data_IF_407635680218
#
_entry.id   IF_407635680218
#
_cell.length_a   1.000
_cell.length_b   1.000
_cell.length_c   1.000
_cell.angle_alpha   90.00
_cell.angle_beta   90.00
_cell.angle_gamma   90.00
#
_symmetry.space_group_name_H-M   'P 1'
#
loop_
_entity.id
_entity.type
_entity.pdbx_description
1 polymer ?
#
# COMPACT_ATOMS: atom_id res chain seq x y z
N UNK A 1 -44.90 -53.74 -12.18
CA UNK A 1 -44.26 -52.47 -11.27
C UNK A 1 -43.59 -53.00 -9.70
N UNK A 2 -42.42 -53.26 -9.87
CA UNK A 2 -41.54 -53.90 -8.85
C UNK A 2 -41.23 -53.23 -7.52
N UNK A 3 -41.86 -53.51 -6.42
CA UNK A 3 -41.49 -52.63 -4.99
C UNK A 3 -40.26 -53.38 -5.13
N UNK A 4 -39.36 -52.70 -4.41
CA UNK A 4 -37.95 -52.97 -3.17
C UNK A 4 -37.68 -52.13 -3.01
N UNK A 5 -37.60 -51.64 -0.92
CA UNK A 5 -37.02 -52.23 -0.52
C UNK A 5 -35.61 -51.92 0.03
N UNK A 6 -35.22 -50.83 0.56
CA UNK A 6 -34.46 -50.28 1.05
C UNK A 6 -34.37 -50.61 2.44
N UNK A 7 -33.46 -51.60 2.86
CA UNK A 7 -32.60 -52.64 4.33
C UNK A 7 -32.11 -50.92 4.42
N UNK A 8 -32.23 -50.41 5.88
CA UNK A 8 -30.96 -49.88 6.62
C UNK A 8 -30.29 -50.99 7.48
N UNK A 9 -29.01 -50.61 7.08
CA UNK A 9 -28.37 -51.39 8.31
C UNK A 9 -27.05 -50.13 8.54
N UNK A 10 -27.09 -49.71 9.82
CA UNK A 10 -26.38 -48.25 10.37
C UNK A 10 -24.86 -48.88 10.86
N UNK A 11 -24.28 -47.78 10.45
CA UNK A 11 -23.29 -47.72 11.64
C UNK A 11 -22.76 -46.47 11.71
N UNK A 12 -22.46 -46.44 13.19
CA UNK A 12 -21.91 -45.44 14.21
C UNK A 12 -21.24 -44.64 13.78
N UNK A 13 -21.34 -43.19 14.16
CA UNK A 13 -20.71 -42.08 14.65
C UNK A 13 -19.24 -42.22 15.07
N UNK A 14 -18.58 -41.14 14.03
CA UNK A 14 -17.52 -40.41 15.50
C UNK A 14 -17.90 -38.94 15.16
N UNK A 15 -18.29 -38.64 16.12
CA UNK A 15 -18.77 -37.48 16.30
C UNK A 15 -17.40 -36.44 15.95
N UNK A 16 -17.87 -35.89 15.25
CA UNK A 16 -16.85 -33.96 15.45
C UNK A 16 -17.70 -33.05 14.26
N UNK A 17 -18.60 -32.40 13.77
CA UNK A 17 -18.92 -31.24 14.90
C UNK A 17 -18.15 -30.38 14.65
N UNK A 18 -18.30 -29.76 13.39
CA UNK A 18 -17.39 -28.38 13.22
C UNK A 18 -18.03 -27.89 11.53
N UNK A 19 -19.52 -27.83 11.91
CA UNK A 19 -19.89 -26.79 10.74
C UNK A 19 -18.45 -25.34 10.30
N UNK A 20 -17.85 -24.92 9.57
CA UNK A 20 -16.89 -24.34 9.91
C UNK A 20 -17.88 -23.18 9.11
N UNK A 21 -18.28 -21.72 9.15
CA UNK A 21 -18.09 -21.29 10.55
C UNK A 21 -16.77 -21.22 11.15
N UNK A 22 -15.89 -21.38 10.75
CA UNK A 22 -14.63 -20.99 10.96
C UNK A 22 -13.89 -19.81 10.49
N UNK A 23 -13.45 -18.69 10.81
CA UNK A 23 -12.55 -18.14 10.53
C UNK A 23 -12.75 -17.22 9.11
N UNK A 24 -13.01 -16.23 8.80
CA UNK A 24 -12.51 -15.04 7.53
C UNK A 24 -11.46 -15.05 7.36
N UNK A 25 -11.36 -15.21 6.13
CA UNK A 25 -10.00 -15.32 5.00
C UNK A 25 -9.43 -14.38 5.28
N UNK A 26 -7.90 -14.72 6.10
CA UNK A 26 -7.04 -13.55 6.11
C UNK A 26 -6.69 -12.65 5.69
N UNK A 27 -7.03 -11.79 5.57
CA UNK A 27 -6.72 -10.50 5.01
C UNK A 27 -6.79 -9.84 3.36
N UNK A 28 -7.59 -10.58 2.81
CA UNK A 28 -7.91 -10.62 1.19
C UNK A 28 -9.20 -10.40 0.79
N UNK A 29 -9.62 -9.38 0.79
CA UNK A 29 -11.11 -8.89 -0.17
C UNK A 29 -10.72 -8.72 -1.23
N UNK A 30 -9.67 -9.37 -2.19
CA UNK A 30 -9.31 -9.02 -3.51
C UNK A 30 -10.13 -9.85 -4.19
N UNK A 31 -10.80 -9.74 -5.01
CA UNK A 31 -11.11 -10.36 -5.90
C UNK A 31 -10.45 -11.31 -6.78
N UNK A 32 -9.25 -10.94 -7.39
CA UNK A 32 -8.84 -11.65 -7.51
C UNK A 32 -7.49 -12.38 -6.85
N UNK A 33 -7.33 -11.91 -5.82
CA UNK A 33 -6.79 -12.51 -4.82
C UNK A 33 -7.40 -13.95 -4.03
N UNK A 34 -8.78 -13.32 -3.71
CA UNK A 34 -9.77 -14.89 -3.37
C UNK A 34 -9.95 -15.48 -4.18
N UNK A 35 -10.03 -15.09 -5.87
CA UNK A 35 -9.85 -15.50 -7.24
C UNK A 35 -8.74 -16.70 -7.47
N UNK A 36 -7.48 -16.44 -6.37
CA UNK A 36 -5.99 -17.18 -6.68
C UNK A 36 -6.49 -18.63 -5.48
N UNK A 37 -7.20 -18.05 -4.56
CA UNK A 37 -7.68 -19.15 -3.68
C UNK A 37 -8.84 -20.21 -4.40
N UNK A 38 -9.24 -19.53 -4.64
CA UNK A 38 -9.78 -20.62 -6.10
C UNK A 38 -9.24 -21.53 -7.19
N UNK A 39 -8.38 -20.31 -7.43
CA UNK A 39 -7.54 -21.48 -8.61
C UNK A 39 -6.30 -22.49 -8.31
N UNK A 40 -5.80 -22.07 -7.08
CA UNK A 40 -5.00 -22.57 -5.83
C UNK A 40 -5.48 -22.63 -4.99
N UNK A 41 -6.46 -23.65 -4.37
CA UNK A 41 -6.76 -24.60 -3.10
C UNK A 41 -5.04 -24.08 -2.09
N UNK A 42 -5.26 -23.71 -1.21
CA UNK A 42 -3.98 -23.58 0.01
C UNK A 42 -3.25 -22.74 -0.22
N UNK A 43 -3.02 -21.91 -1.40
CA UNK A 43 -2.21 -20.66 -1.86
C UNK A 43 -2.37 -19.72 -0.62
N UNK A 44 -1.00 -19.44 -0.24
CA UNK A 44 -0.93 -18.52 1.05
C UNK A 44 -0.55 -17.43 -0.06
N UNK A 45 -0.78 -15.98 -0.45
CA UNK A 45 -0.30 -15.02 -0.45
C UNK A 45 0.84 -14.64 -0.08
N UNK A 46 1.21 -14.42 -0.52
CA UNK A 46 2.97 -13.27 0.21
C UNK A 46 3.21 -11.79 -0.23
N UNK A 47 2.26 -11.24 -1.24
CA UNK A 47 2.69 -10.27 -1.59
C UNK A 47 1.61 -9.62 -2.71
N UNK A 48 0.99 -8.38 -2.80
CA UNK A 48 0.01 -7.94 -3.95
C UNK A 48 0.29 -6.45 -3.89
N UNK A 49 0.39 -5.92 -5.81
CA UNK A 49 0.23 -4.65 -5.85
C UNK A 49 -0.79 -4.62 -7.05
N UNK A 50 -1.56 -3.21 -7.31
CA UNK A 50 -1.79 -2.91 -8.00
C UNK A 50 -1.06 -1.72 -9.10
N UNK A 51 -0.87 -1.63 -10.41
CA UNK A 51 0.09 -0.42 -11.19
C UNK A 51 -1.08 -0.49 -12.36
N UNK A 52 -1.38 1.24 -12.80
CA UNK A 52 -2.31 1.44 -13.49
C UNK A 52 -1.23 2.03 -14.88
N UNK A 53 -1.14 1.80 -16.38
CA UNK A 53 -0.47 2.02 -17.10
C UNK A 53 -1.55 2.27 -18.34
N UNK A 54 -1.45 3.41 -18.72
CA UNK A 54 -2.43 3.70 -20.11
C UNK A 54 -3.53 3.61 -20.57
N UNK A 55 -4.29 3.65 -19.00
CA UNK A 55 -5.60 3.11 -18.78
C UNK A 55 -5.98 2.01 -18.65
N UNK A 56 -4.70 1.11 -18.09
CA UNK A 56 -5.34 -0.18 -18.07
C UNK A 56 -4.67 -0.92 -16.49
N UNK A 57 -5.27 -1.33 -15.66
CA UNK A 57 -4.98 -1.38 -13.93
C UNK A 57 -4.21 -2.71 -14.14
N UNK A 58 -2.90 -3.28 -13.70
CA UNK A 58 -2.40 -4.84 -13.93
C UNK A 58 -2.38 -5.23 -11.96
N UNK A 59 -2.43 -5.85 -12.06
CA UNK A 59 -2.62 -6.74 -10.61
C UNK A 59 -1.50 -7.72 -11.14
N UNK A 60 -0.39 -7.67 -9.52
CA UNK A 60 1.26 -8.46 -9.60
C UNK A 60 0.58 -8.96 -8.18
N UNK A 61 0.47 -10.72 -8.11
CA UNK A 61 -0.17 -11.45 -6.79
C UNK A 61 1.10 -12.66 -6.76
N UNK A 62 1.98 -12.19 -5.80
CA UNK A 62 3.04 -13.09 -5.36
C UNK A 62 2.39 -14.05 -4.44
N UNK A 63 2.59 -15.24 -4.29
CA UNK A 63 1.72 -16.67 -3.80
C UNK A 63 2.53 -17.81 -3.99
N UNK A 64 2.38 -18.51 -2.69
CA UNK A 64 2.88 -19.89 -2.46
C UNK A 64 1.95 -20.83 -2.55
N UNK A 65 2.15 -21.98 -3.40
CA UNK A 65 1.15 -22.95 -3.96
C UNK A 65 2.11 -24.48 -3.88
N UNK A 66 2.00 -25.64 -2.90
CA UNK A 66 2.28 -26.68 -2.73
C UNK A 66 4.44 -26.51 -3.16
N UNK A 67 4.25 -25.44 -1.82
CA UNK A 67 5.81 -25.22 -1.55
C UNK A 67 6.78 -24.56 -2.69
N UNK A 68 6.12 -24.10 -4.01
CA UNK A 68 6.46 -23.05 -4.59
C UNK A 68 5.93 -21.80 -4.59
N UNK A 69 6.56 -21.00 -4.69
CA UNK A 69 6.43 -18.98 -4.86
C UNK A 69 6.02 -19.04 -6.20
N UNK A 70 5.11 -18.58 -6.71
CA UNK A 70 4.56 -18.13 -8.04
C UNK A 70 3.78 -16.94 -8.23
N UNK A 71 4.12 -16.65 -9.33
CA UNK A 71 3.81 -15.00 -9.61
C UNK A 71 2.58 -15.13 -10.81
N UNK A 72 1.52 -14.21 -10.24
CA UNK A 72 0.51 -14.18 -11.47
C UNK A 72 0.21 -12.86 -11.46
N UNK A 73 0.08 -12.13 -13.00
CA UNK A 73 -0.01 -10.97 -13.42
C UNK A 73 -1.66 -11.09 -14.10
N UNK A 74 -2.06 -10.07 -14.06
CA UNK A 74 -3.71 -9.76 -14.00
C UNK A 74 -3.67 -8.58 -14.52
N UNK A 75 -4.59 -8.33 -15.72
CA UNK A 75 -5.45 -7.07 -15.98
C UNK A 75 -6.79 -6.73 -16.11
N UNK A 76 -6.88 -5.53 -16.37
CA UNK A 76 -8.29 -5.04 -16.16
C UNK A 76 -8.33 -3.56 -17.30
N UNK A 77 -9.09 -3.17 -18.04
CA UNK A 77 -8.92 -1.79 -18.56
C UNK A 77 -9.82 -0.86 -17.74
N UNK A 78 -9.47 0.11 -17.59
CA UNK A 78 -9.64 1.13 -16.27
C UNK A 78 -10.81 2.05 -17.03
N UNK A 79 -11.90 1.69 -17.96
CA UNK A 79 -13.04 2.22 -17.80
C UNK A 79 -13.57 2.90 -16.93
N UNK A 80 -13.96 4.24 -16.99
CA UNK A 80 -15.22 5.37 -16.20
C UNK A 80 -16.57 4.65 -15.96
N UNK A 81 -16.90 4.00 -15.29
CA UNK A 81 -18.33 3.48 -14.75
C UNK A 81 -18.55 2.13 -15.43
N UNK A 82 -17.40 1.33 -15.76
CA UNK A 82 -17.89 0.13 -16.22
C UNK A 82 -16.42 -1.08 -15.77
N UNK A 83 -16.77 -1.89 -14.73
CA UNK A 83 -16.14 -2.84 -13.86
C UNK A 83 -15.68 -4.12 -14.98
N UNK A 84 -14.52 -3.77 -15.90
CA UNK A 84 -14.24 -4.54 -16.60
C UNK A 84 -13.90 -6.01 -15.75
N UNK A 85 -14.37 -7.36 -16.31
CA UNK A 85 -13.51 -8.79 -16.13
C UNK A 85 -12.26 -8.49 -16.52
N UNK A 86 -11.64 -9.07 -15.04
CA UNK A 86 -10.14 -9.14 -15.12
C UNK A 86 -9.52 -10.18 -15.96
N UNK A 87 -8.22 -10.43 -16.76
CA UNK A 87 -7.83 -10.76 -17.61
C UNK A 87 -6.98 -11.94 -17.06
N UNK A 88 -6.85 -12.92 -16.56
CA UNK A 88 -5.29 -13.92 -16.50
C UNK A 88 -4.61 -13.70 -17.18
N UNK A 89 -3.21 -12.69 -17.15
CA UNK A 89 -2.60 -13.18 -18.13
C UNK A 89 -1.22 -13.55 -17.98
N UNK A 90 -0.20 -14.10 -16.85
CA UNK A 90 0.47 -14.56 -16.31
C UNK A 90 0.19 -15.09 -15.39
N UNK A 91 0.58 -16.80 -15.35
CA UNK A 91 1.61 -17.85 -14.31
C UNK A 91 2.32 -18.64 -14.38
N UNK A 92 3.43 -18.35 -13.63
CA UNK A 92 4.75 -19.37 -14.20
C UNK A 92 4.98 -20.67 -14.30
N UNK A 93 3.95 -21.78 -14.33
CA UNK A 93 4.22 -22.87 -14.92
C UNK A 93 5.22 -23.07 -15.64
N UNK A 94 4.62 -22.83 -17.33
CA UNK A 94 5.13 -23.01 -18.71
C UNK A 94 5.13 -21.55 -19.94
N UNK A 95 4.76 -20.63 -19.64
CA UNK A 95 4.41 -19.73 -20.80
C UNK A 95 4.79 -18.66 -20.56
N UNK A 96 5.12 -17.73 -22.24
CA UNK A 96 5.51 -16.43 -22.45
C UNK A 96 4.16 -16.09 -23.23
N UNK A 97 3.01 -15.62 -22.67
CA UNK A 97 2.12 -14.76 -24.04
C UNK A 97 1.99 -13.57 -23.79
N UNK A 98 2.11 -13.30 -25.12
CA UNK A 98 2.79 -12.12 -26.20
C UNK A 98 1.06 -11.28 -26.54
N UNK A 99 0.93 -10.25 -26.16
CA UNK A 99 -0.54 -9.27 -27.02
C UNK A 99 -0.10 -8.25 -27.88
N UNK A 100 -0.82 -7.63 -28.55
CA UNK A 100 -0.36 -6.81 -29.86
C UNK A 100 -0.39 -5.29 -28.70
N UNK A 101 -0.93 -5.15 -27.35
CA UNK A 101 -1.24 -3.87 -26.73
C UNK A 101 0.04 -3.72 -25.53
N UNK A 102 0.22 -5.01 -24.98
CA UNK A 102 0.95 -5.15 -23.72
C UNK A 102 2.27 -6.55 -23.61
N UNK A 103 3.54 -6.11 -23.33
CA UNK A 103 4.38 -6.78 -23.33
C UNK A 103 5.15 -6.82 -21.76
N UNK A 104 5.06 -8.49 -21.47
CA UNK A 104 6.21 -9.04 -20.35
C UNK A 104 7.21 -9.47 -20.93
N UNK A 105 8.66 -9.30 -19.83
CA UNK A 105 9.85 -9.75 -20.17
C UNK A 105 9.82 -9.93 -18.94
N UNK A 106 11.03 -11.06 -18.90
CA UNK A 106 11.31 -12.00 -17.63
C UNK A 106 12.96 -12.53 -18.35
N UNK A 107 13.97 -11.90 -17.18
CA UNK A 107 15.04 -12.85 -17.48
C UNK A 107 15.02 -13.50 -16.24
N UNK A 108 14.34 -13.85 -14.92
CA UNK A 108 14.23 -14.66 -13.81
C UNK A 108 14.64 -13.88 -12.79
N UNK A 109 15.12 -12.55 -12.91
CA UNK A 109 15.27 -11.64 -11.86
C UNK A 109 14.76 -10.02 -11.87
N UNK A 110 14.23 -9.84 -12.90
CA UNK A 110 13.28 -8.78 -13.02
C UNK A 110 11.91 -9.15 -13.95
N UNK A 111 11.21 -8.34 -13.56
CA UNK A 111 9.83 -8.17 -14.83
C UNK A 111 9.83 -6.99 -15.43
N UNK A 112 9.43 -7.23 -16.99
CA UNK A 112 9.05 -5.21 -17.36
C UNK A 112 7.78 -5.71 -17.68
N UNK A 113 6.84 -4.77 -17.31
CA UNK A 113 5.52 -4.24 -18.08
C UNK A 113 5.39 -3.38 -18.58
N UNK A 114 4.99 -3.31 -20.30
CA UNK A 114 4.34 -2.45 -21.05
C UNK A 114 3.33 -2.57 -21.67
N UNK A 115 2.78 -1.47 -22.04
CA UNK A 115 1.13 -0.77 -22.29
C UNK A 115 1.26 0.44 -23.25
N UNK A 116 0.54 -0.07 -24.31
CA UNK A 116 0.55 0.93 -25.46
C UNK A 116 -1.07 1.61 -25.51
N UNK A 117 -1.08 2.58 -25.61
CA UNK A 117 -2.52 3.36 -25.52
C UNK A 117 -2.96 3.19 -27.63
N UNK A 118 -4.38 3.58 -27.39
CA UNK A 118 -4.81 3.79 -28.67
C UNK A 118 -4.15 4.76 -29.73
N UNK A 119 -3.20 5.80 -29.13
CA UNK A 119 -2.48 6.51 -30.20
C UNK A 119 -1.11 6.09 -30.21
N UNK A 120 -0.86 4.92 -29.90
CA UNK A 120 0.76 4.35 -29.99
C UNK A 120 1.51 4.17 -29.03
N UNK A 121 1.11 5.38 -27.90
CA UNK A 121 2.47 5.64 -26.75
C UNK A 121 2.76 4.85 -25.93
N UNK A 122 3.83 4.18 -26.00
CA UNK A 122 4.09 3.20 -25.13
C UNK A 122 4.45 3.45 -23.88
N UNK A 123 3.96 3.26 -22.61
CA UNK A 123 4.74 3.12 -21.39
C UNK A 123 5.27 1.41 -21.04
N UNK A 124 6.45 1.51 -19.97
CA UNK A 124 6.58 0.43 -19.43
C UNK A 124 7.66 1.15 -18.05
N UNK A 125 7.21 -0.04 -16.97
CA UNK A 125 8.16 -0.13 -16.03
C UNK A 125 8.78 -1.68 -15.99
N UNK A 126 9.90 -1.44 -15.30
CA UNK A 126 10.72 -2.49 -14.79
C UNK A 126 10.84 -2.63 -13.18
N UNK A 127 10.22 -3.88 -13.18
CA UNK A 127 10.39 -4.28 -11.21
C UNK A 127 11.89 -5.24 -11.28
N UNK A 128 12.74 -5.16 -10.22
CA UNK A 128 13.56 -6.48 -9.75
C UNK A 128 13.00 -6.74 -9.23
N UNK A 129 12.93 -8.25 -8.43
CA UNK A 129 12.90 -8.88 -6.77
C UNK A 129 14.16 -9.84 -6.64
N UNK A 130 14.98 -9.71 -5.36
CA UNK A 130 15.88 -9.99 -4.64
C UNK A 130 15.25 -11.80 -4.33
N UNK A 131 16.20 -12.50 -4.25
CA UNK A 131 15.98 -14.04 -4.33
C UNK A 131 16.56 -14.26 -2.83
N UNK A 132 17.41 -13.57 -1.95
CA UNK A 132 17.80 -13.76 -1.27
C UNK A 132 17.10 -13.20 -0.23
N UNK A 133 16.37 -13.85 0.74
CA UNK A 133 15.78 -13.57 2.16
C UNK A 133 16.77 -13.49 3.36
N UNK A 134 16.84 -12.45 4.28
CA UNK A 134 17.85 -12.83 5.58
C UNK A 134 16.63 -12.96 6.21
N UNK A 135 17.42 -13.99 7.34
CA UNK A 135 16.23 -14.90 8.65
C UNK A 135 15.45 -13.93 9.43
N UNK A 136 15.25 -12.63 9.66
CA UNK A 136 15.24 -11.89 10.74
C UNK A 136 13.62 -11.57 10.53
N UNK A 137 13.11 -11.17 11.55
CA UNK A 137 11.68 -11.10 12.17
C UNK A 137 11.43 -9.22 12.03
N UNK A 138 9.74 -9.02 12.05
CA UNK A 138 9.49 -8.10 11.36
C UNK A 138 8.92 -7.40 12.84
N UNK A 139 9.69 -5.86 12.72
CA UNK A 139 9.36 -4.70 13.96
C UNK A 139 10.66 -4.04 14.59
N UNK A 140 11.95 -4.10 13.94
CA UNK A 140 12.73 -3.10 13.45
C UNK A 140 12.47 -2.32 13.04
N UNK A 141 13.52 -1.05 13.61
CA UNK A 141 13.90 0.23 12.75
C UNK A 141 14.49 0.18 11.62
N UNK A 142 14.00 -0.23 10.52
CA UNK A 142 14.76 -0.47 8.94
C UNK A 142 15.76 0.40 8.68
N UNK A 143 17.10 0.07 9.43
CA UNK A 143 18.29 0.74 8.59
C UNK A 143 19.07 -0.34 7.90
N UNK A 144 18.52 -1.21 7.62
CA UNK A 144 18.86 -2.31 6.57
C UNK A 144 18.32 -2.49 5.31
N UNK A 145 19.30 -2.25 4.27
CA UNK A 145 18.59 -2.10 2.41
C UNK A 145 18.36 -4.21 2.09
N UNK A 146 18.88 -4.78 3.01
CA UNK A 146 18.13 -5.64 3.09
C UNK A 146 17.06 -6.47 4.01
N UNK A 147 16.14 -5.45 4.42
CA UNK A 147 15.07 -6.02 5.74
C UNK A 147 13.82 -6.05 4.60
N UNK A 148 13.94 -5.39 3.39
CA UNK A 148 12.49 -5.69 2.46
C UNK A 148 11.94 -7.26 2.44
N UNK A 149 11.30 -7.65 3.20
CA UNK A 149 10.50 -8.80 3.08
C UNK A 149 9.34 -8.92 2.27
N UNK A 150 9.86 -9.76 1.00
CA UNK A 150 9.37 -9.59 -0.38
C UNK A 150 8.85 -8.38 -0.59
N UNK A 151 8.67 -8.13 -2.33
CA UNK A 151 8.35 -6.81 -3.16
C UNK A 151 9.05 -7.06 -4.61
N UNK A 152 8.40 -5.93 -5.04
CA UNK A 152 9.19 -5.74 -6.68
C UNK A 152 9.52 -4.09 -6.34
N UNK A 153 10.59 -4.01 -6.55
CA UNK A 153 11.37 -2.77 -6.91
C UNK A 153 11.14 -2.63 -8.24
N UNK A 154 11.30 -0.82 -8.24
CA UNK A 154 11.19 -0.19 -9.15
C UNK A 154 12.69 0.05 -9.59
N UNK A 155 12.90 -0.21 -10.90
CA UNK A 155 14.70 0.07 -11.41
C UNK A 155 14.69 0.30 -13.19
N UNK A 156 13.65 0.30 -12.91
CA UNK A 156 13.37 1.10 -14.98
C UNK A 156 11.73 1.83 -15.25
N UNK A 157 11.76 2.76 -16.11
CA UNK A 157 10.45 3.19 -16.32
C UNK A 157 11.47 3.28 -17.60
N UNK A 158 10.19 3.60 -18.66
CA UNK A 158 10.04 4.40 -20.04
C UNK A 158 11.58 4.48 -20.38
N UNK A 159 12.84 3.62 -20.42
CA UNK A 159 14.22 3.72 -20.70
C UNK A 159 14.64 4.68 -20.00
N UNK A 160 14.50 5.14 -18.66
CA UNK A 160 15.02 5.62 -17.63
C UNK A 160 15.52 4.48 -16.73
N UNK A 161 16.51 4.54 -16.01
CA UNK A 161 17.50 3.85 -15.34
C UNK A 161 17.92 4.11 -13.97
N UNK A 162 16.66 3.60 -12.81
CA UNK A 162 17.28 4.02 -11.48
C UNK A 162 18.73 3.35 -11.06
N UNK A 163 19.26 3.98 -10.63
CA UNK A 163 20.88 3.48 -10.00
C UNK A 163 21.15 3.83 -8.37
N UNK A 164 21.60 3.03 -7.74
CA UNK A 164 22.01 3.82 -6.29
C UNK A 164 23.18 4.25 -6.00
N UNK A 165 23.51 5.79 -5.60
CA UNK A 165 24.46 6.22 -6.03
C UNK A 165 24.46 6.99 -4.42
N UNK A 166 25.38 7.04 -3.48
CA UNK A 166 25.77 7.66 -2.38
C UNK A 166 24.73 7.95 -1.82
N UNK A 167 23.49 7.09 -1.16
CA UNK A 167 22.44 7.04 -0.63
C UNK A 167 21.06 7.98 -1.23
N UNK A 168 21.14 8.77 -2.49
CA UNK A 168 20.36 9.23 -3.53
C UNK A 168 19.88 8.34 -4.72
N UNK A 169 19.24 8.37 -5.67
CA UNK A 169 18.65 7.63 -6.47
C UNK A 169 18.80 8.36 -7.32
N UNK A 170 19.82 7.81 -8.17
CA UNK A 170 20.49 8.50 -9.42
C UNK A 170 19.34 8.19 -11.00
N UNK A 171 18.99 8.85 -11.40
CA UNK A 171 17.62 8.70 -13.09
C UNK A 171 18.89 8.67 -14.05
N UNK A 172 18.74 8.01 -14.53
CA UNK A 172 19.61 8.02 -15.69
C UNK A 172 18.90 8.12 -17.64
N UNK A 173 18.64 9.18 -17.48
CA UNK A 173 18.05 9.48 -19.01
C UNK A 173 19.02 9.14 -20.10
N UNK A 174 18.41 9.82 -21.58
CA UNK A 174 19.28 9.63 -22.40
C UNK A 174 20.13 10.63 -22.44
N UNK A 175 20.12 12.04 -22.22
CA UNK A 175 20.36 12.91 -22.50
C UNK A 175 21.16 13.77 -21.02
N UNK A 176 21.57 12.79 -20.43
CA UNK A 176 21.92 12.75 -18.60
C UNK A 176 21.66 12.49 -17.98
N UNK A 177 21.67 12.79 -16.41
CA UNK A 177 21.71 11.77 -15.39
C UNK A 177 20.84 13.15 -14.18
N UNK A 178 19.84 12.76 -13.09
CA UNK A 178 19.60 13.51 -12.29
C UNK A 178 19.19 12.99 -10.54
N UNK A 179 19.51 13.51 -9.75
CA UNK A 179 19.68 13.30 -8.26
C UNK A 179 17.82 12.76 -8.14
N UNK A 180 17.01 11.91 -7.33
CA UNK A 180 16.20 12.06 -6.94
C UNK A 180 15.61 11.33 -5.90
N UNK A 181 14.84 11.30 -4.86
CA UNK A 181 14.13 11.07 -3.89
C UNK A 181 12.80 10.38 -4.38
N UNK A 182 12.80 8.94 -4.28
CA UNK A 182 11.77 8.21 -4.38
C UNK A 182 11.34 6.98 -3.64
N UNK A 183 10.30 6.50 -3.30
CA UNK A 183 10.07 4.87 -2.95
C UNK A 183 10.44 4.14 -4.71
N UNK A 184 10.56 2.91 -3.98
CA UNK A 184 10.72 2.30 -5.36
C UNK A 184 9.87 0.97 -5.15
N UNK A 185 9.56 0.45 -3.98
CA UNK A 185 8.25 -0.42 -3.40
C UNK A 185 7.11 -0.18 -4.55
N UNK A 186 6.74 -1.28 -4.83
CA UNK A 186 6.08 -1.16 -6.15
C UNK A 186 4.85 -0.88 -5.65
N UNK A 187 4.50 -0.67 -4.36
CA UNK A 187 3.14 -0.39 -3.65
C UNK A 187 2.93 0.95 -3.10
N UNK A 188 4.03 1.34 -3.37
CA UNK A 188 3.96 3.01 -2.62
C UNK A 188 4.82 3.88 -4.32
N UNK A 189 4.44 3.02 -5.81
CA UNK A 189 5.29 3.72 -6.94
C UNK A 189 3.73 4.26 -6.89
N UNK A 190 3.46 5.25 -7.80
CA UNK A 190 2.58 6.17 -8.43
C UNK A 190 3.63 6.35 -10.09
N UNK A 191 3.33 5.73 -11.22
CA UNK A 191 3.67 5.90 -12.53
C UNK A 191 3.77 7.62 -13.07
N UNK A 192 2.52 7.72 -12.49
CA UNK A 192 1.55 9.26 -13.24
C UNK A 192 2.75 9.89 -12.11
N UNK A 193 3.10 9.80 -11.33
CA UNK A 193 4.46 10.97 -10.18
C UNK A 193 5.83 10.67 -11.19
N UNK A 194 6.23 9.66 -11.65
CA UNK A 194 7.40 9.77 -12.24
C UNK A 194 7.96 10.42 -13.49
N UNK A 195 8.94 11.19 -13.20
CA UNK A 195 9.43 12.40 -13.66
C UNK A 195 9.87 11.67 -15.39
N UNK A 196 9.09 12.11 -16.72
CA UNK A 196 9.41 11.55 -17.66
C UNK A 196 10.38 12.35 -18.45
N UNK A 197 10.86 13.37 -17.96
CA UNK A 197 11.93 14.56 -18.67
C UNK A 197 12.91 14.65 -17.54
N UNK A 198 14.59 14.97 -18.06
CA UNK A 198 15.50 15.45 -17.21
C UNK A 198 15.23 16.32 -16.58
N UNK A 199 14.56 17.86 -17.40
CA UNK A 199 13.84 18.69 -16.98
C UNK A 199 13.25 18.70 -15.36
N UNK A 200 12.38 17.85 -15.62
CA UNK A 200 11.21 17.60 -14.88
C UNK A 200 12.03 17.19 -13.69
N UNK A 201 12.86 16.02 -13.74
CA UNK A 201 13.79 15.04 -12.84
C UNK A 201 14.30 16.46 -11.91
N UNK A 202 15.05 17.33 -12.80
CA UNK A 202 15.76 18.18 -11.77
C UNK A 202 15.40 19.95 -11.49
N UNK A 203 14.24 20.05 -12.22
CA UNK A 203 12.92 21.12 -11.52
C UNK A 203 12.97 20.11 -10.07
N UNK A 204 12.06 19.04 -9.80
CA UNK A 204 11.54 18.03 -8.67
C UNK A 204 12.34 17.19 -8.30
N UNK A 205 12.75 17.18 -7.04
CA UNK A 205 13.73 16.15 -6.29
C UNK A 205 13.45 15.44 -5.93
N UNK A 206 12.41 15.24 -6.20
CA UNK A 206 11.64 14.10 -4.84
C UNK A 206 10.18 13.96 -5.55
N UNK A 207 9.72 12.88 -5.55
CA UNK A 207 8.69 11.80 -6.03
C UNK A 207 7.55 11.78 -5.03
N UNK A 208 6.17 11.82 -5.08
CA UNK A 208 5.00 11.64 -4.15
C UNK A 208 4.65 10.26 -4.58
N UNK A 209 4.77 9.28 -3.17
CA UNK A 209 4.53 8.11 -3.28
C UNK A 209 3.18 8.10 -3.75
N UNK A 210 3.60 6.95 -4.56
CA UNK A 210 1.50 6.15 -4.95
C UNK A 210 0.98 5.83 -3.94
N UNK A 211 -0.13 5.32 -4.17
CA UNK A 211 -1.17 4.76 -3.64
C UNK A 211 -1.51 3.26 -4.08
N UNK A 212 -1.60 2.69 -2.97
CA UNK A 212 -2.22 1.71 -4.12
C UNK A 212 -3.51 1.79 -4.29
N UNK A 213 -4.27 2.00 -5.47
CA UNK A 213 -5.76 1.78 -5.99
C UNK A 213 -6.47 1.29 -5.23
N UNK A 214 -5.91 0.06 -5.12
CA UNK A 214 -6.61 -1.45 -4.22
C UNK A 214 -7.99 0.00 -3.24
N UNK A 215 -9.13 -0.11 -3.07
CA UNK A 215 -9.58 0.01 -1.99
C UNK A 215 -10.19 -1.02 -1.65
N UNK A 216 -9.83 -2.23 -0.92
CA UNK A 216 -10.31 -3.36 -0.58
C UNK A 216 -11.72 -3.25 0.75
N UNK A 217 -11.33 -1.76 1.13
CA UNK A 217 -12.38 -1.55 2.41
C UNK A 217 -13.04 -0.19 2.26
N UNK A 218 -14.16 -0.35 3.14
CA UNK A 218 -14.76 1.30 2.74
C UNK A 218 -14.23 2.40 3.36
N UNK A 219 -12.96 2.18 4.14
CA UNK A 219 -12.15 2.93 5.03
C UNK A 219 -10.93 3.33 4.68
N UNK A 220 -10.28 2.43 3.01
CA UNK A 220 -8.92 2.68 2.83
C UNK A 220 -8.80 4.15 2.64
N UNK A 221 -7.58 5.08 3.17
CA UNK A 221 -7.09 5.89 3.22
C UNK A 221 -6.48 5.89 1.73
N UNK A 222 -6.85 7.15 1.15
CA UNK A 222 -6.11 7.28 -0.68
C UNK A 222 -5.83 8.87 -0.52
N UNK A 223 -4.62 9.10 -1.20
CA UNK A 223 -4.49 11.04 -1.67
C UNK A 223 -4.25 11.44 -2.74
N UNK A 224 -4.28 12.45 -2.41
CA UNK A 224 -4.37 13.75 -3.82
C UNK A 224 -3.03 14.58 -3.06
N UNK A 225 -2.22 14.60 -4.43
CA UNK A 225 -1.35 15.62 -4.40
C UNK A 225 -2.09 17.36 -4.76
N UNK A 226 -2.31 18.15 -3.44
CA UNK A 226 -3.11 19.13 -3.61
C UNK A 226 -2.52 20.97 -3.89
N UNK A 227 -3.18 21.67 -4.28
CA UNK A 227 -2.35 22.78 -4.29
C UNK A 227 -2.75 23.85 -3.29
N UNK A 228 -1.53 23.96 -1.93
CA UNK A 228 -1.78 24.43 -1.20
C UNK A 228 -1.68 26.14 -1.38
N UNK A 229 -1.73 26.95 -0.45
CA UNK A 229 -1.12 27.86 -0.42
C UNK A 229 0.37 28.18 -0.52
N UNK A 230 0.70 29.26 -1.22
CA UNK A 230 2.37 28.84 -1.24
C UNK A 230 2.93 29.89 -0.16
N UNK A 231 4.06 30.07 0.20
CA UNK A 231 5.08 30.15 1.48
C UNK A 231 4.51 30.24 2.73
N UNK A 232 3.58 28.80 3.23
CA UNK A 232 2.91 28.27 4.54
C UNK A 232 4.02 27.47 5.10
N UNK A 233 4.05 27.90 6.68
CA UNK A 233 4.62 26.43 7.42
C UNK A 233 3.69 26.35 8.48
N UNK A 234 3.15 25.16 8.63
CA UNK A 234 2.51 24.95 9.75
C UNK A 234 2.55 23.75 10.08
N UNK A 235 2.39 23.54 11.82
CA UNK A 235 2.80 22.66 12.40
C UNK A 235 2.52 21.17 12.72
N UNK A 236 2.89 20.00 12.36
CA UNK A 236 2.21 18.75 12.04
C UNK A 236 1.88 18.03 13.32
N UNK A 237 0.76 17.67 13.96
CA UNK A 237 0.08 17.08 15.14
C UNK A 237 -0.44 15.56 14.73
N UNK A 238 0.17 14.61 15.60
CA UNK A 238 -0.39 13.23 16.02
C UNK A 238 -1.79 13.39 16.11
N UNK A 239 -2.67 14.16 15.51
CA UNK A 239 -4.39 13.97 15.83
C UNK A 239 -4.98 15.52 15.35
N UNK A 240 -5.97 15.48 14.97
CA UNK A 240 -6.77 16.55 14.44
C UNK A 240 -7.05 17.53 15.68
N UNK A 241 -6.08 18.56 16.14
CA UNK A 241 -5.94 19.20 16.88
C UNK A 241 -4.47 19.66 17.18
N UNK A 242 -4.57 21.20 17.81
CA UNK A 242 -3.87 21.73 18.90
C UNK A 242 -3.05 21.41 20.42
N UNK A 243 -4.50 20.23 20.94
CA UNK A 243 -3.99 19.54 21.89
C UNK A 243 -3.58 17.97 22.11
N UNK A 244 -3.09 18.03 20.61
CA UNK A 244 -2.50 16.67 20.49
C UNK A 244 -0.99 16.76 20.37
N UNK A 245 -0.16 15.76 20.74
CA UNK A 245 1.15 16.17 20.66
C UNK A 245 1.46 16.45 19.23
N UNK A 246 2.47 17.19 19.26
CA UNK A 246 3.06 17.38 17.85
C UNK A 246 4.52 16.65 17.48
N UNK A 247 4.44 16.15 16.13
CA UNK A 247 5.10 14.99 15.32
C UNK A 247 6.87 15.42 15.77
N UNK A 248 7.77 14.43 15.29
CA UNK A 248 9.01 14.59 15.36
C UNK A 248 9.51 15.38 16.57
N UNK A 249 9.06 15.11 18.14
CA UNK A 249 8.98 15.05 19.30
C UNK A 249 8.86 16.16 19.45
N UNK A 250 8.20 17.19 18.50
CA UNK A 250 7.63 18.51 19.10
C UNK A 250 7.71 19.61 18.09
N UNK A 251 8.95 19.08 16.65
CA UNK A 251 9.60 19.54 16.15
C UNK A 251 9.07 20.00 14.67
N UNK A 252 7.80 18.67 14.31
CA UNK A 252 7.32 18.59 13.09
C UNK A 252 6.83 20.14 12.43
N UNK A 253 7.56 20.46 11.28
CA UNK A 253 6.69 20.81 10.38
C UNK A 253 6.65 20.70 9.08
N UNK A 254 5.53 21.47 8.13
CA UNK A 254 5.73 20.99 7.08
C UNK A 254 5.30 22.34 6.03
N UNK A 255 6.52 22.31 5.33
CA UNK A 255 6.35 23.73 4.32
C UNK A 255 5.15 22.89 3.03
N UNK A 256 4.05 24.46 2.48
CA UNK A 256 3.54 24.20 1.22
C UNK A 256 4.61 24.50 0.22
N UNK A 257 5.56 24.84 0.34
CA UNK A 257 6.60 24.90 -1.37
C UNK A 257 7.00 23.79 -2.44
N UNK A 258 6.68 22.57 -1.21
CA UNK A 258 7.18 21.04 -2.03
C UNK A 258 5.28 20.74 -2.02
N UNK A 259 5.78 19.56 -3.01
CA UNK A 259 4.42 18.67 -3.07
C UNK A 259 3.58 18.08 -1.63
N UNK A 260 2.63 18.01 -1.26
CA UNK A 260 1.95 17.46 -0.26
C UNK A 260 0.55 17.26 -0.59
N UNK A 261 0.56 15.53 -0.21
CA UNK A 261 -0.72 15.09 -0.42
C UNK A 261 -1.32 14.93 0.54
N UNK A 262 -3.16 15.24 0.36
CA UNK A 262 -3.55 15.20 1.03
C UNK A 262 -5.23 13.81 1.16
N UNK A 263 -4.88 13.61 2.37
CA UNK A 263 -6.03 12.00 2.62
C UNK A 263 -7.43 12.16 2.34
N UNK A 264 -7.78 13.89 2.78
CA UNK A 264 -9.06 14.28 3.73
C UNK A 264 -9.33 15.26 4.80
N UNK A 265 -10.32 16.07 4.65
CA UNK A 265 -10.50 16.88 5.62
C UNK A 265 -11.09 16.30 6.46
N UNK A 266 -11.40 16.60 7.95
CA UNK A 266 -11.91 16.22 9.39
C UNK A 266 -11.74 17.15 10.11
N UNK A 267 -12.89 17.91 10.50
CA UNK A 267 -13.48 19.05 11.16
C UNK A 267 -12.27 20.10 11.62
N UNK A 268 -12.27 20.54 10.25
CA UNK A 268 -10.93 21.91 10.46
C UNK A 268 -9.76 21.69 9.89
N UNK A 269 -9.05 20.23 9.74
CA UNK A 269 -7.76 19.38 9.84
C UNK A 269 -7.54 19.08 8.69
N UNK A 270 -6.77 18.86 7.85
CA UNK A 270 -6.17 18.21 6.69
C UNK A 270 -5.22 16.94 7.63
N UNK A 271 -5.70 15.85 7.12
CA UNK A 271 -4.46 14.30 6.98
C UNK A 271 -3.39 14.43 5.92
N UNK A 272 -2.40 14.88 5.94
CA UNK A 272 -1.45 15.13 5.70
C UNK A 272 0.40 13.90 4.97
N UNK A 273 0.71 14.01 3.76
CA UNK A 273 2.02 13.18 3.68
C UNK A 273 3.03 14.41 3.25
N UNK A 274 3.68 14.23 3.83
CA UNK A 274 5.06 15.16 3.06
C UNK A 274 6.44 14.28 2.94
N UNK A 275 7.28 14.93 2.60
CA UNK A 275 8.93 14.58 2.54
C UNK A 275 9.29 14.97 3.95
N UNK A 276 10.46 14.56 4.13
CA UNK A 276 11.41 15.05 5.43
C UNK A 276 12.84 15.05 4.68
N UNK A 277 12.91 13.71 4.30
CA UNK A 277 14.56 13.30 3.69
C UNK A 277 14.52 11.99 3.17
N UNK A 278 15.26 11.49 2.58
CA UNK A 278 15.26 10.54 1.43
C UNK A 278 14.40 9.33 1.97
N UNK A 279 14.62 8.71 3.06
CA UNK A 279 13.59 7.38 3.16
C UNK A 279 12.98 8.01 4.47
N UNK A 280 12.86 9.24 4.63
CA UNK A 280 11.70 9.67 6.30
C UNK A 280 10.61 10.54 5.02
N UNK A 281 9.00 10.17 5.21
CA UNK A 281 8.14 10.75 5.05
C UNK A 281 7.79 10.90 6.56
N UNK A 282 6.43 11.88 6.70
CA UNK A 282 5.40 11.81 7.71
C UNK A 282 3.95 11.87 7.23
N UNK A 283 2.82 11.38 7.53
CA UNK A 283 1.83 11.68 7.67
C UNK A 283 1.48 11.75 9.05
N UNK A 284 0.30 12.87 8.67
CA UNK A 284 0.35 13.94 10.17
C UNK A 284 -0.66 15.10 9.54
N UNK A 285 -1.44 15.62 10.79
CA UNK A 285 -2.32 16.79 10.85
C UNK A 285 -1.53 18.07 10.66
N UNK A 286 -2.56 19.08 9.93
CA UNK A 286 -2.38 20.29 9.84
C UNK A 286 -3.66 21.22 9.89
N UNK A 287 -3.55 22.06 10.33
CA UNK A 287 -4.76 23.27 9.80
C UNK A 287 -5.34 23.41 8.34
N UNK A 288 -6.55 23.54 8.18
CA UNK A 288 -7.11 23.51 6.48
C UNK A 288 -6.64 25.17 5.93
N UNK A 289 -6.52 26.34 7.04
CA UNK A 289 -6.23 27.14 6.55
C UNK A 289 -5.38 27.45 5.46
N UNK A 290 -4.48 26.09 4.88
CA UNK A 290 -3.44 26.25 3.71
C UNK A 290 -3.86 26.08 2.70
N UNK A 291 -5.55 25.82 2.39
CA UNK A 291 -6.23 25.71 1.52
C UNK A 291 -6.60 27.17 0.75
N UNK A 292 -6.43 27.66 -0.79
CA UNK A 292 -6.66 28.19 -1.59
C UNK A 292 -8.65 28.33 -1.43
N UNK A 293 -8.98 29.88 -1.72
CA UNK A 293 -10.54 30.17 -1.39
C UNK A 293 -10.94 28.89 -2.53
N UNK A 294 -12.25 28.38 -1.77
CA UNK A 294 -13.10 27.72 -2.78
C UNK A 294 -12.50 26.46 -3.23
N UNK A 295 -10.94 25.67 -2.70
CA UNK A 295 -10.63 24.43 -2.89
C UNK A 295 -11.42 23.57 -1.95
N UNK A 296 -12.37 22.26 -2.43
CA UNK A 296 -12.51 21.64 -1.95
C UNK A 296 -11.78 20.25 -1.91
N UNK A 297 -11.70 19.89 -0.77
CA UNK A 297 -10.91 18.37 0.01
C UNK A 297 -11.76 17.80 -0.14
N UNK A 298 -12.20 16.30 -0.09
CA UNK A 298 -13.14 15.23 0.47
C UNK A 298 -13.09 14.98 1.68
N UNK A 299 -13.97 14.87 2.47
CA UNK A 299 -14.10 14.36 3.82
C UNK A 299 -12.66 13.00 3.59
N UNK A 300 -12.60 12.86 5.04
CA UNK A 300 -11.55 11.75 5.15
C UNK A 300 -12.40 10.40 5.59
N UNK A 301 -11.83 9.48 4.92
CA UNK A 301 -13.11 8.15 5.08
C UNK A 301 -12.21 7.60 6.13
N UNK A 302 -12.94 7.53 7.39
CA UNK A 302 -12.16 6.83 8.52
C UNK A 302 -13.53 6.31 9.30
N UNK A 303 -13.45 5.54 10.46
CA UNK A 303 -14.66 5.08 11.28
C UNK A 303 -14.10 6.46 12.28
N UNK A 304 -15.06 7.05 11.83
CA UNK A 304 -15.52 8.26 13.25
C UNK A 304 -16.87 7.96 13.93
N UNK A 305 -17.30 6.67 14.28
CA UNK A 305 -18.30 6.68 15.67
C UNK A 305 -18.39 7.38 16.59
N UNK A 306 -19.09 7.69 17.38
CA UNK A 306 -19.48 8.57 18.71
C UNK A 306 -18.19 7.93 19.02
N UNK A 307 -17.33 9.21 20.08
CA UNK A 307 -16.28 8.35 21.09
C UNK A 307 -16.37 7.38 21.96
N UNK A 308 -17.61 7.45 22.22
CA UNK A 308 -18.14 7.07 23.36
C UNK A 308 -18.61 5.49 23.37
N UNK A 309 -18.69 5.03 21.68
CA UNK A 309 -19.28 3.91 20.88
C UNK A 309 -17.96 3.13 20.10
N UNK A 310 -16.79 3.82 20.18
CA UNK A 310 -16.08 3.26 19.29
C UNK A 310 -15.19 2.11 19.55
N UNK A 311 -15.58 1.54 18.91
CA UNK A 311 -14.95 0.08 19.04
C UNK A 311 -13.45 -0.32 19.86
N UNK A 312 -13.07 -0.74 20.85
CA UNK A 312 -11.84 -0.85 21.26
C UNK A 312 -11.62 -2.16 20.79
N UNK A 313 -10.35 -2.04 19.36
CA UNK A 313 -9.92 -3.27 19.47
C UNK A 313 -8.42 -3.47 20.43
N UNK A 314 -7.83 -4.92 20.14
CA UNK A 314 -6.41 -5.06 20.66
C UNK A 314 -4.96 -5.46 20.60
N UNK A 315 -4.22 -4.89 20.71
CA UNK A 315 -2.82 -5.21 19.80
C UNK A 315 -2.58 -6.29 20.66
N UNK A 316 -2.17 -7.81 19.73
CA UNK A 316 -2.44 -9.14 19.76
C UNK A 316 -0.67 -9.50 19.59
N UNK A 317 0.41 -8.35 19.47
CA UNK A 317 2.10 -8.68 19.60
C UNK A 317 2.19 -7.17 19.53
N UNK A 318 3.31 -7.27 20.65
CA UNK A 318 4.31 -6.25 20.60
C UNK A 318 4.49 -5.66 19.09
N UNK A 319 4.64 -3.98 19.01
CA UNK A 319 4.58 -3.30 17.59
C UNK A 319 4.94 -1.69 18.15
N UNK A 320 5.21 -1.33 16.64
CA UNK A 320 5.53 -0.15 16.61
C UNK A 320 4.19 1.31 16.14
N UNK A 321 4.09 2.18 17.29
CA UNK A 321 2.99 2.92 16.45
C UNK A 321 4.55 3.72 15.50
N UNK A 322 3.76 4.69 14.13
CA UNK A 322 4.70 5.20 13.64
C UNK A 322 3.57 6.06 12.63
N UNK A 323 4.12 7.41 12.78
CA UNK A 323 3.93 8.35 11.61
C UNK A 323 4.35 8.55 10.03
N UNK A 324 5.12 7.30 10.02
CA UNK A 324 5.95 7.18 8.58
C UNK A 324 5.48 5.87 7.99
N UNK A 325 4.45 5.09 7.94
CA UNK A 325 4.16 3.69 7.76
C UNK A 325 5.18 3.26 5.92
N UNK A 326 5.51 4.28 5.48
CA UNK A 326 5.94 3.88 3.88
C UNK A 326 7.20 4.23 3.56
N UNK A 327 7.82 4.94 4.76
CA UNK A 327 9.19 5.54 4.90
C UNK A 327 9.85 4.78 5.72
N UNK A 328 10.59 5.24 6.78
CA UNK A 328 11.74 5.04 8.16
C UNK A 328 10.74 3.97 9.00
N UNK A 329 9.79 4.06 9.17
CA UNK A 329 8.79 3.33 9.88
C UNK A 329 9.48 3.67 11.46
N UNK A 330 10.28 4.89 11.84
CA UNK A 330 10.39 5.34 12.89
C UNK A 330 9.08 5.21 14.45
N UNK A 331 9.99 4.51 14.90
CA UNK A 331 8.92 4.55 16.13
C UNK A 331 8.21 5.93 16.69
N UNK A 332 7.36 6.19 17.04
CA UNK A 332 6.76 7.09 17.77
C UNK A 332 6.42 7.13 19.34
N UNK A 333 6.09 5.56 19.70
CA UNK A 333 5.70 4.93 20.71
C UNK A 333 6.11 3.27 19.98
N UNK A 334 6.21 2.19 21.44
CA UNK A 334 5.88 1.10 21.73
C UNK A 334 4.73 0.31 22.05
N UNK A 335 3.59 -0.13 21.03
CA UNK A 335 2.61 -0.63 21.84
C UNK A 335 2.81 -2.12 22.52
N UNK A 336 2.36 -2.69 23.76
CA UNK A 336 2.49 -3.99 24.09
C UNK A 336 0.90 -4.68 23.98
N UNK A 337 1.46 -5.95 23.66
CA UNK A 337 -0.35 -6.93 23.72
C UNK A 337 -0.67 -6.83 24.58
N UNK A 338 -2.36 -6.88 24.47
CA UNK A 338 -3.21 -6.54 24.99
C UNK A 338 -3.82 -5.01 25.29
N UNK A 339 -2.70 -4.12 24.85
CA UNK A 339 -2.99 -2.59 24.87
C UNK A 339 -4.14 -2.33 23.85
N UNK A 340 -5.17 -1.56 24.13
CA UNK A 340 -6.06 -1.17 23.81
C UNK A 340 -6.20 -0.02 22.75
N UNK A 341 -6.57 -0.37 21.83
CA UNK A 341 -6.72 0.83 20.84
C UNK A 341 -7.83 1.03 19.78
N UNK A 342 -8.28 2.19 19.14
CA UNK A 342 -9.14 2.09 18.08
C UNK A 342 -9.07 1.88 16.54
N UNK A 343 -9.08 0.92 16.00
CA UNK A 343 -9.32 1.67 14.03
C UNK A 343 -9.72 2.57 13.98
N UNK A 344 -9.51 3.40 12.69
CA UNK A 344 -9.57 4.58 11.73
C UNK A 344 -9.95 3.89 10.60
N UNK A 345 -8.75 3.66 9.68
CA UNK A 345 -9.25 3.22 8.49
C UNK A 345 -7.97 2.59 8.12
N UNK A 346 -7.90 2.15 6.86
CA UNK A 346 -6.70 1.26 6.34
C UNK A 346 -5.64 2.05 5.34
N UNK A 347 -4.47 1.62 5.39
CA UNK A 347 -3.43 2.33 4.58
C UNK A 347 -2.81 1.15 3.83
N UNK A 348 -2.85 1.55 2.55
CA UNK A 348 -2.73 -0.21 1.67
C UNK A 348 -3.08 -1.60 2.36
N UNK A 349 -2.40 -2.29 2.22
CA UNK A 349 -2.58 -3.71 3.04
C UNK A 349 -2.11 -3.98 4.53
N UNK A 350 -0.86 -3.56 4.56
CA UNK A 350 -0.17 -3.73 5.72
C UNK A 350 -0.40 -2.79 7.00
N UNK A 351 -1.12 -1.45 6.83
CA UNK A 351 -0.93 -0.49 7.54
C UNK A 351 -2.44 -0.18 8.37
N UNK A 352 -2.82 -0.39 9.60
CA UNK A 352 -3.82 0.25 10.18
C UNK A 352 -3.63 1.48 10.87
N UNK A 353 -4.05 2.53 10.29
CA UNK A 353 -4.66 3.97 10.92
C UNK A 353 -5.44 3.85 12.37
N UNK A 354 -4.93 4.45 13.64
CA UNK A 354 -5.41 3.74 14.49
C UNK A 354 -5.32 5.04 15.79
N UNK A 355 -6.07 5.34 16.55
CA UNK A 355 -6.06 6.13 17.64
C UNK A 355 -5.97 5.29 18.88
N UNK A 356 -5.00 6.10 19.91
CA UNK A 356 -4.49 4.97 21.27
C UNK A 356 -4.20 5.87 22.25
N UNK A 357 -4.60 5.86 23.46
CA UNK A 357 -4.27 6.62 24.65
C UNK A 357 -2.78 6.58 25.20
N UNK A 358 -1.93 7.25 25.16
CA UNK A 358 -0.24 7.29 25.78
C UNK A 358 0.10 8.15 27.12
N UNK A 359 0.20 7.98 28.09
CA UNK A 359 0.48 8.75 28.80
C UNK A 359 -0.43 10.17 28.91
N UNK A 360 -1.94 9.50 28.96
CA UNK A 360 -2.82 10.53 28.94
C UNK A 360 -3.15 11.28 27.94
N UNK A 361 -2.74 11.34 26.82
CA UNK A 361 -2.85 12.19 25.39
C UNK A 361 -3.23 11.16 24.01
N UNK A 362 -3.83 11.26 23.53
CA UNK A 362 -4.29 11.18 22.44
C UNK A 362 -3.02 10.56 21.43
N UNK A 363 -2.91 10.12 20.36
CA UNK A 363 -2.36 9.67 19.62
C UNK A 363 -2.86 8.99 18.14
N UNK A 364 -2.73 9.39 17.04
CA UNK A 364 -3.51 9.12 15.74
C UNK A 364 -1.87 8.53 15.01
N UNK A 365 -1.76 7.37 14.44
CA UNK A 365 -0.52 7.03 13.89
C UNK A 365 -1.12 5.88 12.94
N UNK A 366 0.27 5.04 12.62
CA UNK A 366 -0.23 3.55 11.96
C UNK A 366 0.26 2.29 12.65
N UNK A 367 -0.17 1.45 13.05
CA UNK A 367 0.46 0.12 13.41
C UNK A 367 0.41 -1.04 12.15
N UNK A 368 1.46 -1.76 12.11
CA UNK A 368 0.99 -3.31 10.90
C UNK A 368 -0.09 -3.73 11.51
N UNK A 369 -0.85 -3.85 10.19
CA UNK A 369 -2.20 -4.58 10.37
C UNK A 369 -1.95 -6.36 10.87
N UNK A 370 -0.84 -6.66 11.15
CA UNK A 370 -0.70 -8.58 11.52
C UNK A 370 -0.73 -7.66 13.03
N UNK A 371 -0.75 -7.09 13.74
CA UNK A 371 -0.73 -7.07 14.96
C UNK A 371 -2.09 -6.21 15.93
N UNK A 372 -2.90 -6.51 15.10
CA UNK A 372 -4.24 -5.98 15.58
C UNK A 372 -4.48 -6.85 15.56
N UNK A 373 -6.01 -7.27 16.64
CA UNK A 373 -7.28 -8.14 16.96
C UNK A 373 -8.34 -8.53 15.70
N UNK A 374 -8.30 -8.64 15.07
CA UNK A 374 -9.31 -8.92 13.73
C UNK A 374 -10.16 -9.73 14.19
N UNK A 375 -11.59 -9.26 14.73
CA UNK A 375 -12.53 -9.70 15.75
C UNK A 375 -13.33 -10.77 14.79
#
# INVERSE_FOLDING_TARGET
MKRWGIMLAALLLIAAGALADGGDSMGLDGMRAQAIYWSYPEALIEDYSEMTLNGRVYALILFRHEGKQKLQISYRDDEEGEESDWTDWFTTEDALPQGERAQLETDGESVTISATDGKGVRQSVTYTWYTYMPKTWIGQPCYDENEWKNGFRLTAYDGVKLEWVHYTRLLRFADGDADMTLLEDMRYVCYENLPKTLEEARENGNVPPGFCYYRPQWNTLSAQVAPLLPDQSRKVYLGPGNNYPRAGKGKATVSTNDWVQVFGQYKGWLLIQYHIDVNQYRIGWINDDVLPAGTTVPELKIDDYWAEDMPEEEITADCALTDDPMGSREPIAQLKAGQKVNHRAFLCEEWEFVTVKIGGKYYWGFVPNNCMSHG
#
